data_IF_933532908898
#
_entry.id   IF_933532908898
#
_cell.length_a   1.000
_cell.length_b   1.000
_cell.length_c   1.000
_cell.angle_alpha   90.00
_cell.angle_beta   90.00
_cell.angle_gamma   90.00
#
_symmetry.space_group_name_H-M   'P 1'
#
loop_
_entity.id
_entity.type
_entity.pdbx_description
1 polymer ?
#
# COMPACT_ATOMS: atom_id res chain seq x y z
N UNK A 1 47.07 40.44 2.06
CA UNK A 1 45.81 40.27 1.55
C UNK A 1 45.79 39.29 0.35
N UNK A 2 45.14 37.89 -0.19
CA UNK A 2 45.60 37.76 -1.05
C UNK A 2 43.77 37.98 -2.37
N UNK A 3 44.39 38.60 -3.45
CA UNK A 3 43.14 38.53 -4.57
C UNK A 3 42.79 37.13 -5.32
N UNK A 4 41.76 37.66 -5.37
CA UNK A 4 40.77 36.10 -6.37
C UNK A 4 40.41 36.97 -7.29
N UNK A 5 39.74 36.33 -8.43
CA UNK A 5 39.46 36.62 -9.72
C UNK A 5 37.64 36.56 -9.42
N UNK A 6 36.92 37.59 -9.24
CA UNK A 6 35.58 37.08 -9.46
C UNK A 6 34.91 36.45 -10.61
N UNK A 7 34.18 35.04 -9.94
CA UNK A 7 33.99 34.34 -11.03
C UNK A 7 32.93 34.76 -12.22
N UNK A 8 32.41 35.96 -11.96
CA UNK A 8 30.96 36.43 -13.17
C UNK A 8 31.40 37.79 -13.63
N UNK A 9 32.43 38.23 -13.20
CA UNK A 9 33.02 39.44 -14.13
C UNK A 9 34.85 39.63 -14.11
N UNK A 10 35.31 38.80 -13.79
CA UNK A 10 36.62 38.34 -13.70
C UNK A 10 37.82 39.53 -12.90
N UNK A 11 36.92 40.64 -12.55
CA UNK A 11 37.76 41.32 -11.61
C UNK A 11 38.33 40.86 -10.82
N UNK A 12 39.46 41.36 -10.14
CA UNK A 12 40.21 41.03 -9.33
C UNK A 12 39.46 41.66 -7.60
N UNK A 13 39.29 40.56 -6.53
CA UNK A 13 39.10 41.18 -5.27
C UNK A 13 39.33 40.40 -4.21
N UNK A 14 39.30 41.27 -3.13
CA UNK A 14 39.87 40.48 -1.93
C UNK A 14 38.96 39.12 -1.93
N UNK A 15 40.16 38.20 -0.90
CA UNK A 15 39.68 36.56 -1.04
C UNK A 15 38.73 36.53 0.59
N UNK A 16 38.21 37.81 0.86
CA UNK A 16 37.64 37.86 2.41
C UNK A 16 36.30 39.19 2.08
N UNK A 17 36.12 39.54 0.69
CA UNK A 17 34.88 40.30 0.53
C UNK A 17 33.68 39.26 0.45
N UNK A 18 32.43 39.46 1.11
CA UNK A 18 31.24 38.41 0.89
C UNK A 18 30.50 38.77 -0.32
N UNK A 19 30.68 40.31 -0.95
CA UNK A 19 29.86 40.05 -2.47
C UNK A 19 31.44 40.88 -3.47
N UNK A 20 31.35 40.44 -5.00
CA UNK A 20 31.81 41.38 -5.99
C UNK A 20 31.58 42.93 -5.66
N UNK A 21 32.41 43.75 -5.59
CA UNK A 21 31.54 45.15 -5.20
C UNK A 21 31.34 45.68 -6.51
N UNK A 22 31.68 45.03 -7.89
CA UNK A 22 32.15 45.78 -9.50
C UNK A 22 30.57 45.03 -9.71
N UNK A 23 30.02 43.61 -9.74
CA UNK A 23 29.20 43.10 -10.01
C UNK A 23 27.69 42.84 -8.97
N UNK A 24 28.24 42.86 -7.51
CA UNK A 24 27.29 42.00 -6.59
C UNK A 24 27.09 40.73 -6.31
N UNK A 25 27.74 40.17 -7.32
CA UNK A 25 27.99 38.38 -6.94
C UNK A 25 28.69 38.12 -5.93
N UNK A 26 27.85 37.78 -5.03
CA UNK A 26 28.33 36.67 -3.68
C UNK A 26 29.28 35.94 -3.79
N UNK A 27 30.40 35.93 -3.10
CA UNK A 27 32.27 35.16 -3.58
C UNK A 27 32.31 33.98 -2.60
N UNK A 28 31.76 34.45 -1.48
CA UNK A 28 31.21 33.17 -0.49
C UNK A 28 30.21 32.52 -0.26
N UNK A 29 29.75 31.24 -1.33
CA UNK A 29 28.57 30.93 -1.29
C UNK A 29 29.12 29.50 -0.09
N UNK A 30 28.57 29.10 0.61
CA UNK A 30 29.34 28.41 1.63
C UNK A 30 29.01 26.85 1.49
N UNK A 31 29.20 26.37 0.53
CA UNK A 31 29.37 24.93 -0.18
C UNK A 31 28.02 24.25 0.32
N UNK A 32 27.12 24.03 -0.23
CA UNK A 32 25.71 23.26 -0.12
C UNK A 32 26.05 21.65 1.02
N UNK A 33 26.22 22.34 2.06
CA UNK A 33 26.05 20.96 3.34
C UNK A 33 24.73 20.34 2.66
N UNK A 34 25.43 18.72 2.48
CA UNK A 34 24.29 17.44 2.45
C UNK A 34 23.99 16.85 3.54
N UNK A 35 23.08 16.69 3.86
CA UNK A 35 22.76 15.99 5.31
C UNK A 35 23.00 14.60 5.00
N UNK A 36 23.76 14.43 5.96
CA UNK A 36 24.48 13.23 6.64
C UNK A 36 23.81 11.76 6.39
N UNK A 37 22.98 11.94 6.86
CA UNK A 37 21.07 10.75 6.75
C UNK A 37 20.93 10.77 5.79
N UNK A 38 20.39 11.86 4.70
CA UNK A 38 19.48 11.51 3.76
C UNK A 38 20.44 12.42 2.27
N UNK A 39 21.62 12.76 2.43
CA UNK A 39 22.07 13.34 1.05
C UNK A 39 21.54 14.51 0.90
N UNK A 40 20.57 15.21 1.60
CA UNK A 40 19.28 16.53 1.04
C UNK A 40 20.39 17.39 1.19
N UNK A 41 20.34 18.49 0.15
CA UNK A 41 20.95 19.46 -0.27
C UNK A 41 20.21 20.79 1.29
N UNK A 42 21.47 21.21 2.34
CA UNK A 42 20.79 22.24 3.01
C UNK A 42 20.64 23.14 2.50
N UNK A 43 20.02 24.46 3.17
CA UNK A 43 20.49 25.84 3.16
C UNK A 43 21.49 25.66 4.23
N UNK A 44 22.06 27.15 4.43
CA UNK A 44 22.69 27.80 5.24
C UNK A 44 21.63 27.83 6.80
N UNK A 45 20.40 28.33 6.73
CA UNK A 45 19.70 28.76 7.71
C UNK A 45 19.35 27.43 8.28
N UNK A 46 19.32 25.96 8.01
CA UNK A 46 18.53 25.07 7.95
C UNK A 46 19.07 24.44 9.85
N UNK A 47 18.53 24.42 10.64
CA UNK A 47 18.91 23.70 11.68
C UNK A 47 18.92 22.41 12.03
N UNK A 48 17.69 22.17 11.50
CA UNK A 48 16.75 20.75 10.98
C UNK A 48 17.02 20.07 9.70
N UNK A 49 17.05 19.25 9.00
CA UNK A 49 17.27 18.96 7.57
C UNK A 49 15.70 18.28 7.15
N UNK A 50 14.68 19.27 6.66
CA UNK A 50 13.32 19.27 5.81
C UNK A 50 13.20 18.21 5.43
N UNK A 51 14.06 17.30 4.82
CA UNK A 51 13.81 16.06 4.29
C UNK A 51 13.61 14.61 5.51
N UNK A 52 14.23 14.47 6.53
CA UNK A 52 14.35 13.35 7.11
C UNK A 52 14.46 13.95 8.70
N UNK A 53 14.07 15.34 9.16
CA UNK A 53 14.28 15.79 10.39
C UNK A 53 15.25 15.65 11.39
N UNK A 54 16.60 15.08 10.68
CA UNK A 54 17.65 15.22 11.21
C UNK A 54 18.72 16.57 11.89
N UNK A 55 18.91 16.68 12.93
CA UNK A 55 19.36 18.16 13.46
C UNK A 55 20.92 18.28 12.75
N UNK A 56 21.24 19.04 11.97
CA UNK A 56 22.44 19.92 11.76
C UNK A 56 23.12 20.66 12.63
N UNK A 57 24.53 19.56 12.61
CA UNK A 57 25.23 20.13 14.01
C UNK A 57 26.43 21.22 12.50
N UNK A 58 26.23 22.33 13.58
CA UNK A 58 26.60 23.50 13.36
C UNK A 58 28.53 23.02 13.75
N UNK A 59 28.80 23.23 13.47
CA UNK A 59 31.07 23.04 13.12
C UNK A 59 31.17 24.52 14.16
N UNK A 60 31.02 25.01 15.23
CA UNK A 60 31.48 25.67 16.23
C UNK A 60 32.80 25.69 16.43
N UNK A 61 34.28 26.00 15.87
CA UNK A 61 35.22 25.66 16.39
C UNK A 61 35.18 26.32 17.92
N UNK A 62 36.01 25.18 19.17
CA UNK A 62 35.91 25.73 20.59
C UNK A 62 37.08 26.93 20.48
N UNK A 63 36.29 27.97 20.91
CA UNK A 63 37.05 29.15 21.72
C UNK A 63 38.24 28.65 23.00
N UNK A 64 39.26 28.99 23.10
CA UNK A 64 39.89 28.43 23.76
C UNK A 64 40.27 29.57 24.84
N UNK A 65 39.54 28.83 25.98
CA UNK A 65 39.36 29.69 27.13
C UNK A 65 40.27 29.62 28.00
N UNK A 66 41.20 30.69 28.31
CA UNK A 66 42.14 30.63 28.81
C UNK A 66 41.50 30.68 30.30
N UNK A 67 41.78 29.80 31.26
CA UNK A 67 41.69 29.41 32.96
C UNK A 67 42.53 30.60 33.47
N UNK A 68 42.30 30.74 34.20
CA UNK A 68 43.13 31.23 35.51
C UNK A 68 43.50 30.66 36.48
N UNK A 69 44.82 29.73 36.85
CA UNK A 69 45.24 28.82 37.62
C UNK A 69 44.93 29.47 38.97
N UNK A 70 43.98 28.30 39.79
CA UNK A 70 43.65 28.62 40.86
C UNK A 70 43.84 27.11 41.35
N UNK A 71 44.32 27.02 42.37
CA UNK A 71 44.96 26.04 43.43
C UNK A 71 44.12 25.22 43.94
N UNK A 72 44.10 23.91 43.48
CA UNK A 72 43.03 22.91 44.11
C UNK A 72 43.14 23.20 45.45
N UNK A 73 41.70 23.56 45.98
CA UNK A 73 41.19 22.90 47.09
C UNK A 73 40.78 21.59 47.28
N UNK A 74 41.71 20.86 48.48
CA UNK A 74 40.65 19.57 48.51
C UNK A 74 39.47 19.75 48.94
N UNK A 75 38.17 19.80 48.08
CA UNK A 75 37.05 19.50 48.27
C UNK A 75 36.58 18.04 48.18
N UNK A 76 36.44 17.56 49.52
CA UNK A 76 35.83 15.49 49.58
C UNK A 76 34.61 15.89 48.60
N UNK A 77 34.49 15.17 47.56
CA UNK A 77 33.72 14.45 46.51
C UNK A 77 32.51 13.50 47.54
N UNK A 78 31.83 14.18 48.37
CA UNK A 78 30.55 13.30 48.88
C UNK A 78 29.97 12.83 47.69
N UNK A 79 30.32 10.96 47.44
CA UNK A 79 29.60 10.69 46.64
C UNK A 79 28.47 10.62 46.04
N UNK A 80 28.16 11.07 44.70
CA UNK A 80 27.37 11.33 43.83
C UNK A 80 27.42 9.49 42.89
N UNK A 81 27.81 8.87 43.24
CA UNK A 81 27.73 7.67 42.66
C UNK A 81 26.57 6.74 42.12
N UNK A 82 25.64 7.02 43.25
CA UNK A 82 23.98 6.30 42.95
C UNK A 82 23.37 6.68 42.31
N UNK A 83 23.51 8.53 42.17
CA UNK A 83 22.62 8.75 41.09
C UNK A 83 22.96 8.82 39.74
N UNK A 84 24.23 8.73 39.42
CA UNK A 84 24.55 8.58 37.82
C UNK A 84 24.27 7.06 37.93
N UNK A 85 24.22 6.15 38.37
CA UNK A 85 23.62 4.54 38.24
C UNK A 85 21.85 4.54 37.82
N UNK A 86 21.19 5.37 38.99
CA UNK A 86 19.87 5.66 38.77
C UNK A 86 19.63 6.00 37.39
N UNK A 87 20.24 7.04 37.38
CA UNK A 87 20.04 7.98 35.80
C UNK A 87 21.06 6.60 34.60
N UNK A 88 21.24 6.28 34.32
CA UNK A 88 21.70 5.03 33.53
C UNK A 88 20.76 4.11 33.29
N UNK A 89 20.39 3.45 34.78
CA UNK A 89 19.69 2.69 34.56
C UNK A 89 18.10 2.99 33.88
N UNK A 90 17.82 4.40 34.56
CA UNK A 90 16.23 5.10 33.31
C UNK A 90 16.34 5.10 32.16
N UNK A 91 17.75 5.17 31.55
CA UNK A 91 18.16 5.80 29.86
C UNK A 91 17.42 4.44 29.29
N UNK A 92 18.76 3.14 29.83
CA UNK A 92 18.16 1.83 29.98
C UNK A 92 17.05 1.29 29.60
N UNK A 93 16.08 1.74 30.77
CA UNK A 93 14.31 1.18 30.54
C UNK A 93 13.72 2.45 29.31
N UNK A 94 14.23 2.99 29.22
CA UNK A 94 13.56 3.93 28.30
C UNK A 94 13.93 3.49 26.83
N UNK A 95 15.22 3.29 26.22
CA UNK A 95 15.66 2.49 25.23
C UNK A 95 14.82 1.04 25.13
N UNK A 96 15.36 0.05 25.88
CA UNK A 96 14.51 -1.04 26.13
C UNK A 96 12.98 -1.00 26.01
N UNK A 97 12.15 -0.21 26.40
CA UNK A 97 10.70 0.12 26.36
C UNK A 97 10.29 0.90 24.93
N UNK A 98 11.32 1.58 24.35
CA UNK A 98 11.52 2.18 22.88
C UNK A 98 11.17 1.21 22.27
N UNK A 99 12.50 0.11 22.22
CA UNK A 99 12.87 -0.89 21.25
C UNK A 99 11.59 -1.79 21.52
N UNK A 100 10.98 -2.11 22.80
CA UNK A 100 9.74 -3.06 22.79
C UNK A 100 8.60 -2.51 21.50
N UNK A 101 8.11 -1.68 21.80
CA UNK A 101 7.32 -1.25 21.16
C UNK A 101 7.55 -0.72 20.04
N UNK A 102 8.60 -0.70 19.58
CA UNK A 102 8.86 -0.60 17.69
C UNK A 102 8.63 -2.14 17.40
N UNK A 103 9.19 -3.27 18.29
CA UNK A 103 8.71 -4.44 17.78
C UNK A 103 7.63 -5.04 18.28
N UNK A 104 6.92 -4.63 19.10
CA UNK A 104 5.41 -4.65 19.16
C UNK A 104 4.27 -3.94 17.95
N UNK A 105 4.70 -3.07 17.58
CA UNK A 105 4.20 -2.18 16.51
C UNK A 105 4.60 -3.10 15.42
N UNK A 106 5.25 -3.45 14.91
CA UNK A 106 5.85 -4.11 13.61
C UNK A 106 5.64 -6.01 13.78
N UNK A 107 5.11 -6.19 14.82
CA UNK A 107 4.87 -7.78 14.97
C UNK A 107 3.06 -7.32 14.96
N UNK A 108 2.41 -6.36 15.07
CA UNK A 108 1.21 -6.13 15.04
C UNK A 108 0.62 -5.79 14.05
N UNK A 109 1.67 -5.19 13.01
CA UNK A 109 1.39 -4.96 10.91
C UNK A 109 1.66 -6.10 10.58
N UNK A 110 2.32 -6.95 11.00
CA UNK A 110 2.37 -8.34 10.07
C UNK A 110 0.82 -9.18 10.79
N UNK A 111 0.54 -9.15 11.62
CA UNK A 111 -0.39 -10.09 12.26
C UNK A 111 -1.55 -8.90 11.23
N UNK A 112 -1.41 -8.09 11.24
CA UNK A 112 -3.35 -7.41 10.71
C UNK A 112 -2.85 -7.87 9.37
N UNK A 113 -1.36 -7.70 8.91
CA UNK A 113 -1.60 -8.30 7.20
C UNK A 113 -2.14 -9.42 6.56
N UNK A 114 -1.23 -10.54 7.49
CA UNK A 114 -1.49 -11.98 7.87
C UNK A 114 -3.56 -11.91 7.81
N UNK A 115 -4.07 -11.09 8.27
CA UNK A 115 -5.27 -11.23 8.82
C UNK A 115 -6.41 -10.52 7.39
N UNK A 116 -5.92 -9.70 6.73
CA UNK A 116 -6.24 -8.84 5.55
C UNK A 116 -6.40 -9.63 4.50
N UNK A 117 -5.10 -10.64 4.45
CA UNK A 117 -4.66 -11.11 3.38
C UNK A 117 -5.63 -12.44 3.40
N UNK A 118 -5.37 -13.21 4.49
CA UNK A 118 -6.79 -14.50 4.82
C UNK A 118 -8.27 -13.77 4.60
N UNK A 119 -8.61 -12.76 4.84
CA UNK A 119 -9.50 -12.69 4.88
C UNK A 119 -10.43 -12.05 3.36
N UNK A 120 -9.15 -11.57 2.38
CA UNK A 120 -9.34 -11.53 0.94
C UNK A 120 -9.81 -12.38 0.41
N UNK A 121 -8.40 -13.48 0.65
CA UNK A 121 -8.79 -14.45 0.03
C UNK A 121 -9.72 -15.43 -0.03
N UNK A 122 -10.39 -15.87 1.33
CA UNK A 122 -11.33 -16.00 1.61
C UNK A 122 -12.52 -15.96 1.50
N UNK A 123 -12.68 -14.43 1.46
CA UNK A 123 -13.64 -13.46 0.44
C UNK A 123 -14.02 -13.52 -0.77
N UNK A 124 -12.93 -13.20 -1.21
CA UNK A 124 -12.59 -13.87 -3.46
C UNK A 124 -13.62 -15.30 -3.77
N UNK A 125 -12.44 -16.45 -2.33
CA UNK A 125 -13.48 -17.99 -2.84
C UNK A 125 -14.44 -17.51 -2.78
N UNK A 126 -15.34 -17.39 -1.75
CA UNK A 126 -16.95 -17.14 -1.19
C UNK A 126 -17.84 -16.55 -2.07
N UNK A 127 -16.99 -15.26 -2.51
CA UNK A 127 -17.65 -14.31 -3.96
C UNK A 127 -17.41 -15.09 -5.21
N UNK A 128 -16.86 -16.19 -5.33
CA UNK A 128 -16.27 -16.67 -6.91
C UNK A 128 -17.12 -17.83 -7.36
N UNK A 129 -17.58 -18.90 -5.82
CA UNK A 129 -18.56 -19.80 -6.09
C UNK A 129 -19.69 -19.16 -6.30
N UNK A 130 -20.15 -18.18 -5.97
CA UNK A 130 -21.63 -17.67 -6.20
C UNK A 130 -21.74 -17.09 -7.31
N UNK A 131 -20.72 -16.59 -8.10
CA UNK A 131 -20.44 -15.66 -9.00
C UNK A 131 -20.55 -17.52 -10.51
N UNK A 132 -20.05 -18.87 -9.77
CA UNK A 132 -20.15 -19.64 -10.93
C UNK A 132 -21.10 -20.15 -10.62
N UNK A 133 -22.28 -20.09 -9.94
CA UNK A 133 -23.62 -20.57 -9.67
C UNK A 133 -24.32 -19.28 -10.34
N UNK A 134 -23.62 -18.28 -10.35
CA UNK A 134 -25.02 -17.30 -10.68
C UNK A 134 -24.47 -17.35 -12.62
N UNK A 135 -23.15 -17.86 -12.95
CA UNK A 135 -23.18 -17.78 -13.95
C UNK A 135 -23.31 -19.26 -15.03
N UNK A 136 -23.56 -20.08 -14.83
CA UNK A 136 -23.77 -21.53 -14.86
C UNK A 136 -25.67 -21.48 -15.17
N UNK A 137 -25.99 -20.35 -13.95
CA UNK A 137 -27.85 -20.49 -14.31
C UNK A 137 -27.82 -19.15 -15.73
N UNK A 138 -27.17 -18.23 -15.97
CA UNK A 138 -27.46 -17.31 -16.96
C UNK A 138 -27.17 -18.29 -18.07
N UNK A 139 -26.45 -18.99 -18.31
CA UNK A 139 -25.79 -19.98 -19.29
C UNK A 139 -27.07 -20.73 -19.51
N UNK A 140 -27.73 -21.35 -18.51
CA UNK A 140 -28.78 -22.10 -18.73
C UNK A 140 -29.88 -21.70 -18.85
N UNK A 141 -29.96 -20.60 -18.62
CA UNK A 141 -31.77 -20.27 -18.97
C UNK A 141 -31.16 -19.20 -20.51
N UNK A 142 -30.36 -18.93 -20.87
CA UNK A 142 -29.92 -18.54 -22.52
C UNK A 142 -30.32 -19.29 -23.46
N UNK A 143 -29.17 -20.84 -22.95
CA UNK A 143 -29.28 -21.55 -23.48
C UNK A 143 -30.48 -22.57 -23.59
N UNK A 144 -31.28 -22.72 -22.87
CA UNK A 144 -32.72 -23.69 -22.46
C UNK A 144 -33.70 -22.49 -23.14
N UNK A 145 -33.53 -20.87 -23.07
CA UNK A 145 -34.58 -20.30 -24.46
C UNK A 145 -34.38 -20.12 -25.65
N UNK A 146 -32.98 -20.27 -26.16
CA UNK A 146 -32.63 -20.49 -27.42
C UNK A 146 -33.02 -21.80 -28.03
N UNK A 147 -32.77 -22.99 -27.60
CA UNK A 147 -32.85 -24.44 -28.02
C UNK A 147 -33.90 -25.02 -27.09
N UNK A 148 -35.09 -24.44 -26.90
CA UNK A 148 -36.04 -24.74 -26.08
C UNK A 148 -36.32 -25.99 -25.51
N UNK A 149 -35.21 -25.81 -24.30
CA UNK A 149 -35.04 -26.99 -23.07
C UNK A 149 -35.71 -26.44 -22.03
N UNK A 150 -36.65 -27.57 -22.04
CA UNK A 150 -37.17 -27.89 -20.41
C UNK A 150 -36.32 -28.62 -19.65
N UNK A 151 -36.49 -27.55 -18.49
CA UNK A 151 -35.56 -27.94 -17.30
C UNK A 151 -35.95 -27.46 -16.13
N UNK A 152 -36.31 -27.98 -14.87
CA UNK A 152 -37.09 -27.48 -13.78
C UNK A 152 -36.56 -26.22 -13.12
N UNK A 153 -34.85 -25.67 -13.12
CA UNK A 153 -35.01 -24.79 -12.25
C UNK A 153 -35.17 -23.65 -13.44
N UNK A 154 -34.81 -23.53 -14.73
CA UNK A 154 -34.89 -22.89 -16.04
C UNK A 154 -36.54 -22.13 -16.19
N UNK A 155 -37.64 -23.11 -16.27
CA UNK A 155 -38.73 -22.84 -16.92
C UNK A 155 -39.68 -21.76 -15.94
N UNK A 156 -39.20 -21.43 -15.04
CA UNK A 156 -39.70 -20.33 -14.42
C UNK A 156 -38.94 -19.05 -15.37
N UNK A 157 -38.28 -19.16 -15.79
CA UNK A 157 -37.27 -17.68 -16.78
C UNK A 157 -37.91 -17.71 -18.09
N UNK A 158 -37.82 -19.00 -18.40
CA UNK A 158 -37.71 -19.26 -20.32
C UNK A 158 -38.90 -19.62 -20.69
N UNK A 159 -40.16 -19.56 -19.84
CA UNK A 159 -41.67 -19.88 -20.39
C UNK A 159 -42.73 -18.24 -19.99
N UNK A 160 -43.49 -18.08 -21.29
CA UNK A 160 -44.54 -17.16 -20.96
C UNK A 160 -45.52 -17.80 -20.60
N UNK A 161 -46.31 -17.11 -19.55
CA UNK A 161 -47.69 -18.08 -19.68
C UNK A 161 -48.30 -17.96 -20.68
N UNK A 162 -49.02 -19.41 -21.45
CA UNK A 162 -49.76 -19.49 -22.61
C UNK A 162 -49.27 -19.60 -24.13
N UNK A 163 -47.83 -19.11 -24.27
CA UNK A 163 -47.25 -18.97 -25.18
C UNK A 163 -45.90 -19.84 -25.06
N UNK A 164 -45.76 -21.09 -24.20
CA UNK A 164 -44.42 -21.63 -24.42
C UNK A 164 -42.44 -20.75 -24.33
N UNK A 165 -41.99 -21.60 -24.95
CA UNK A 165 -40.95 -21.03 -24.69
C UNK A 165 -40.59 -19.09 -25.18
N UNK A 166 -39.77 -17.98 -24.58
CA UNK A 166 -39.84 -17.00 -24.76
C UNK A 166 -39.06 -17.22 -26.20
N UNK A 167 -39.57 -15.70 -27.32
CA UNK A 167 -39.05 -15.85 -28.16
C UNK A 167 -37.99 -15.56 -28.02
N UNK A 168 -37.36 -14.18 -27.31
CA UNK A 168 -36.27 -13.61 -27.47
C UNK A 168 -34.90 -14.06 -25.72
N UNK A 169 -34.22 -14.35 -25.90
CA UNK A 169 -33.19 -14.56 -24.61
C UNK A 169 -33.33 -13.78 -23.86
N UNK A 170 -33.21 -12.14 -23.99
CA UNK A 170 -33.48 -11.21 -23.10
C UNK A 170 -34.62 -10.85 -22.47
N UNK A 171 -35.44 -11.74 -23.10
CA UNK A 171 -36.86 -11.37 -22.12
C UNK A 171 -36.46 -12.44 -20.58
N UNK A 172 -36.05 -13.56 -21.19
CA UNK A 172 -35.67 -14.72 -19.73
C UNK A 172 -34.32 -14.07 -18.84
N UNK A 173 -33.71 -13.07 -20.03
CA UNK A 173 -32.34 -13.30 -18.51
C UNK A 173 -32.92 -11.92 -17.91
N UNK A 174 -33.63 -11.02 -18.49
CA UNK A 174 -34.58 -9.76 -17.31
C UNK A 174 -35.18 -10.46 -16.74
N UNK A 175 -36.07 -11.43 -16.83
CA UNK A 175 -36.89 -12.39 -15.67
C UNK A 175 -35.81 -12.97 -14.66
N UNK A 176 -34.76 -13.48 -15.05
CA UNK A 176 -33.87 -13.99 -13.90
C UNK A 176 -33.16 -12.78 -13.21
N UNK A 177 -32.48 -11.54 -13.72
CA UNK A 177 -32.28 -10.82 -13.43
C UNK A 177 -33.04 -10.20 -12.02
N UNK A 178 -34.38 -10.13 -12.34
CA UNK A 178 -35.41 -9.37 -11.76
C UNK A 178 -36.28 -10.50 -10.73
N UNK A 179 -35.89 -11.83 -10.68
CA UNK A 179 -35.63 -12.70 -9.73
C UNK A 179 -35.10 -12.24 -8.45
N UNK A 180 -35.98 -12.31 -7.07
CA UNK A 180 -35.33 -11.62 -6.00
C UNK A 180 -34.45 -12.80 -5.46
N UNK A 181 -34.39 -13.68 -5.22
CA UNK A 181 -33.09 -14.22 -5.14
C UNK A 181 -31.87 -14.42 -6.09
N UNK A 182 -32.05 -14.21 -7.33
CA UNK A 182 -30.81 -14.16 -8.16
C UNK A 182 -30.36 -12.86 -7.90
N UNK A 183 -31.46 -12.01 -8.04
CA UNK A 183 -30.57 -10.28 -7.51
C UNK A 183 -29.98 -10.32 -6.25
N UNK A 184 -30.52 -10.77 -5.24
CA UNK A 184 -29.85 -11.15 -4.10
C UNK A 184 -28.34 -11.78 -4.03
N UNK A 185 -28.28 -12.51 -4.50
CA UNK A 185 -26.66 -12.79 -4.65
C UNK A 185 -26.11 -12.04 -5.57
N UNK A 186 -26.65 -11.48 -6.91
CA UNK A 186 -25.56 -10.43 -7.49
C UNK A 186 -25.78 -9.32 -6.72
N UNK A 187 -26.13 -8.86 -5.90
CA UNK A 187 -25.92 -7.79 -4.80
C UNK A 187 -24.92 -8.50 -3.90
N UNK A 188 -24.98 -9.63 -3.23
CA UNK A 188 -23.97 -10.18 -2.66
C UNK A 188 -22.41 -10.41 -2.83
N UNK A 189 -22.56 -10.66 -4.62
CA UNK A 189 -21.09 -10.70 -4.93
C UNK A 189 -20.76 -9.31 -5.19
N UNK A 190 -21.69 -8.43 -5.50
CA UNK A 190 -21.04 -7.20 -5.91
C UNK A 190 -20.49 -5.84 -4.72
N UNK A 191 -21.39 -6.70 -3.22
CA UNK A 191 -20.84 -6.28 -2.10
C UNK A 191 -19.35 -6.92 -1.48
N UNK A 192 -19.23 -8.13 -2.00
CA UNK A 192 -18.34 -9.01 -1.83
C UNK A 192 -16.38 -7.98 -2.94
N UNK A 193 -17.35 -7.57 -4.16
CA UNK A 193 -16.17 -6.77 -4.59
C UNK A 193 -15.71 -5.95 -4.01
N UNK A 194 -16.41 -5.30 -3.19
CA UNK A 194 -15.62 -3.63 -2.57
C UNK A 194 -15.56 -3.86 -1.17
N UNK A 195 -15.80 -5.15 -0.84
CA UNK A 195 -14.80 -5.64 0.74
C UNK A 195 -13.19 -5.95 -0.05
N UNK A 196 -13.26 -6.78 -1.22
CA UNK A 196 -12.25 -7.30 -1.42
C UNK A 196 -11.26 -5.85 -2.13
N UNK A 197 -11.89 -5.29 -2.93
CA UNK A 197 -11.30 -3.75 -3.28
C UNK A 197 -10.68 -2.95 -2.19
N UNK A 198 -11.73 -2.69 -1.11
CA UNK A 198 -11.24 -2.09 0.08
C UNK A 198 -9.66 -3.24 1.11
N UNK A 199 -9.90 -4.26 0.72
CA UNK A 199 -8.23 -5.51 1.29
C UNK A 199 -7.39 -5.09 0.86
N UNK A 200 -7.29 -5.40 -0.45
CA UNK A 200 -6.53 -5.20 -1.70
C UNK A 200 -6.07 -3.80 -1.73
N UNK A 201 -5.94 -2.40 -1.64
CA UNK A 201 -5.77 -1.15 -1.37
C UNK A 201 -5.12 -1.39 0.51
N UNK A 202 -5.65 -2.14 1.10
CA UNK A 202 -4.74 -2.05 2.47
C UNK A 202 -3.37 -3.03 2.36
N UNK A 203 -3.47 -3.95 1.65
CA UNK A 203 -2.51 -5.18 1.21
C UNK A 203 -1.61 -4.05 0.33
N UNK A 204 -1.35 -2.86 -0.19
CA UNK A 204 -1.04 -2.45 -1.31
C UNK A 204 0.68 -2.34 -0.53
N UNK A 205 0.96 -2.57 0.64
CA UNK A 205 2.16 -2.14 1.05
C UNK A 205 2.32 -3.61 1.93
N UNK A 206 3.09 -3.99 1.31
CA UNK A 206 3.35 -5.63 1.98
C UNK A 206 4.72 -5.48 3.16
N UNK A 207 4.85 -6.26 3.94
CA UNK A 207 6.20 -6.14 5.08
C UNK A 207 6.53 -7.37 4.01
N UNK A 208 8.37 -7.01 3.52
CA UNK A 208 9.23 -8.10 2.77
C UNK A 208 9.15 -9.22 2.97
N UNK A 209 8.28 -9.88 4.08
CA UNK A 209 8.12 -11.59 4.06
C UNK A 209 6.79 -12.12 3.11
N UNK A 210 5.96 -10.91 2.68
CA UNK A 210 4.89 -10.89 2.09
C UNK A 210 4.96 -10.82 0.60
N UNK A 211 6.03 -10.37 0.00
CA UNK A 211 6.00 -9.81 -1.02
C UNK A 211 5.24 -10.50 -2.28
N UNK A 212 5.82 -12.17 -1.92
CA UNK A 212 5.88 -13.04 -3.16
C UNK A 212 4.25 -13.12 -2.87
N UNK A 213 3.38 -13.37 -1.87
CA UNK A 213 1.67 -13.85 -1.12
C UNK A 213 1.40 -12.55 -1.92
N UNK A 214 1.65 -11.36 -2.11
CA UNK A 214 0.83 -10.05 -2.63
C UNK A 214 1.10 -10.61 -3.98
N UNK A 215 2.17 -10.80 -4.71
CA UNK A 215 2.21 -10.90 -5.85
C UNK A 215 1.06 -11.92 -6.36
N UNK A 216 1.26 -13.26 -5.95
CA UNK A 216 0.00 -14.24 -5.70
C UNK A 216 -1.18 -13.60 -5.97
N UNK A 217 -1.60 -13.01 -4.58
CA UNK A 217 -3.01 -12.54 -4.27
C UNK A 217 -3.86 -11.57 -5.83
N UNK A 218 -3.02 -10.67 -5.96
CA UNK A 218 -3.19 -9.64 -7.27
C UNK A 218 -3.45 -10.95 -8.31
N UNK A 219 -2.76 -11.89 -8.66
CA UNK A 219 -3.33 -12.72 -9.41
C UNK A 219 -4.52 -13.65 -9.34
N UNK A 220 -5.02 -13.49 -8.30
CA UNK A 220 -5.89 -14.31 -7.95
C UNK A 220 -7.35 -13.08 -7.98
N UNK A 221 -6.95 -11.84 -7.45
CA UNK A 221 -7.79 -10.83 -7.60
C UNK A 221 -8.17 -10.32 -9.07
N UNK A 222 -7.48 -10.29 -10.03
CA UNK A 222 -7.74 -10.32 -11.53
C UNK A 222 -8.21 -11.25 -11.79
N UNK A 223 -7.97 -12.49 -11.53
CA UNK A 223 -9.29 -13.58 -11.97
C UNK A 223 -10.83 -13.58 -11.37
N UNK A 224 -10.58 -13.26 -10.14
CA UNK A 224 -11.53 -12.61 -9.29
C UNK A 224 -12.38 -11.42 -9.73
N UNK A 225 -11.64 -10.59 -10.65
CA UNK A 225 -12.82 -9.86 -10.98
C UNK A 225 -13.34 -10.43 -12.22
N UNK A 226 -12.83 -11.08 -13.28
CA UNK A 226 -13.02 -11.48 -14.52
C UNK A 226 -14.07 -12.47 -14.31
N UNK A 227 -14.25 -13.46 -13.23
CA UNK A 227 -15.54 -14.66 -13.11
C UNK A 227 -16.89 -14.15 -12.39
N UNK A 228 -16.17 -12.59 -11.34
CA UNK A 228 -17.64 -11.87 -11.34
C UNK A 228 -17.89 -10.96 -12.19
N UNK A 229 -17.29 -10.30 -13.03
CA UNK A 229 -18.13 -9.60 -13.83
C UNK A 229 -18.89 -10.37 -15.10
N UNK A 230 -18.27 -11.55 -15.35
CA UNK A 230 -19.34 -12.55 -16.17
C UNK A 230 -20.25 -12.46 -15.47
N UNK A 231 -20.59 -13.00 -14.06
CA UNK A 231 -21.92 -13.19 -13.51
C UNK A 231 -22.87 -11.95 -13.37
N UNK A 232 -21.65 -10.29 -13.35
CA UNK A 232 -22.85 -9.62 -13.12
C UNK A 232 -23.06 -8.98 -13.53
N UNK A 233 -22.36 -8.64 -14.84
CA UNK A 233 -22.73 -8.42 -16.13
C UNK A 233 -22.36 -9.46 -17.51
N UNK A 234 -22.61 -9.95 -17.80
CA UNK A 234 -23.02 -11.18 -19.01
C UNK A 234 -23.61 -10.83 -19.87
N UNK A 235 -22.21 -10.16 -21.17
CA UNK A 235 -22.12 -9.65 -22.50
C UNK A 235 -22.34 -10.43 -23.75
N UNK A 236 -22.24 -10.03 -25.13
CA UNK A 236 -22.12 -11.01 -25.92
C UNK A 236 -23.31 -12.08 -26.25
N UNK A 237 -22.51 -13.22 -27.37
CA UNK A 237 -23.63 -14.24 -27.65
C UNK A 237 -23.10 -15.00 -26.75
N UNK A 238 -24.66 -16.17 -26.44
CA UNK A 238 -24.06 -17.55 -25.45
C UNK A 238 -22.71 -18.48 -25.63
N UNK A 239 -22.42 -18.42 -27.30
CA UNK A 239 -21.03 -19.19 -27.66
C UNK A 239 -19.66 -17.97 -26.11
N UNK A 240 -19.50 -16.91 -26.97
CA UNK A 240 -18.47 -15.65 -26.15
C UNK A 240 -18.64 -15.90 -24.87
N UNK A 241 -20.01 -15.56 -24.09
CA UNK A 241 -19.98 -15.85 -23.04
C UNK A 241 -20.05 -16.97 -22.16
N UNK A 242 -20.04 -18.27 -22.77
CA UNK A 242 -20.05 -19.36 -22.49
C UNK A 242 -17.98 -19.49 -22.64
N UNK A 243 -17.33 -19.29 -23.31
CA UNK A 243 -15.98 -19.42 -23.68
C UNK A 243 -15.31 -18.59 -22.44
N UNK A 244 -16.04 -17.08 -22.37
CA UNK A 244 -15.62 -16.02 -21.58
C UNK A 244 -15.52 -16.83 -19.63
N UNK A 245 -16.44 -17.32 -19.27
CA UNK A 245 -17.02 -17.73 -18.54
C UNK A 245 -15.94 -18.84 -17.32
N UNK A 246 -15.81 -19.63 -19.06
CA UNK A 246 -15.07 -20.79 -18.38
C UNK A 246 -13.47 -21.11 -18.23
N UNK A 247 -12.95 -19.75 -19.06
CA UNK A 247 -11.78 -19.45 -18.98
C UNK A 247 -11.20 -18.44 -17.63
N UNK A 248 -12.55 -17.74 -17.37
CA UNK A 248 -12.27 -17.00 -16.29
C UNK A 248 -12.41 -17.94 -15.02
N UNK A 249 -13.21 -18.82 -14.91
CA UNK A 249 -13.38 -20.29 -13.85
C UNK A 249 -12.00 -20.81 -13.71
N UNK A 250 -11.47 -21.10 -14.62
CA UNK A 250 -10.20 -21.34 -14.74
C UNK A 250 -9.60 -21.25 -14.47
N UNK A 251 -9.16 -20.12 -15.03
CA UNK A 251 -7.92 -18.54 -14.44
C UNK A 251 -7.94 -18.52 -12.58
N UNK A 252 -9.66 -18.60 -12.15
CA UNK A 252 -9.83 -18.22 -11.23
C UNK A 252 -9.08 -19.20 -10.16
N UNK A 253 -9.77 -20.84 -10.86
CA UNK A 253 -8.97 -21.76 -9.84
C UNK A 253 -7.26 -22.20 -9.30
N UNK A 254 -7.24 -21.89 -11.07
CA UNK A 254 -5.37 -21.78 -11.13
C UNK A 254 -4.98 -20.44 -10.16
N UNK A 255 -5.51 -19.49 -10.06
CA UNK A 255 -4.83 -18.33 -9.05
C UNK A 255 -4.96 -18.69 -7.56
N UNK A 256 -6.55 -19.40 -7.49
CA UNK A 256 -6.34 -19.57 -6.10
C UNK A 256 -5.52 -20.80 -5.39
N UNK A 257 -5.26 -21.95 -6.15
CA UNK A 257 -4.25 -22.82 -5.90
C UNK A 257 -2.96 -22.55 -5.71
N UNK A 258 -2.80 -21.46 -6.45
CA UNK A 258 -1.20 -20.78 -6.31
C UNK A 258 -1.04 -19.60 -5.02
N UNK A 259 -2.26 -19.55 -4.90
CA UNK A 259 -2.48 -18.41 -3.26
C UNK A 259 -2.55 -19.29 -1.61
N UNK A 260 -2.65 -20.39 -2.40
CA UNK A 260 -2.90 -21.33 -1.10
C UNK A 260 -1.46 -21.90 -0.81
N UNK A 261 -0.52 -21.44 -1.32
CA UNK A 261 0.50 -21.98 -0.77
C UNK A 261 1.04 -20.57 0.61
N UNK A 262 0.56 -19.68 0.32
CA UNK A 262 0.70 -18.61 1.28
C UNK A 262 -0.30 -18.42 2.72
N UNK A 263 -0.75 -19.60 2.93
CA UNK A 263 -2.39 -19.24 3.80
C UNK A 263 -1.88 -20.05 4.89
#
# INVERSE_FOLDING_TARGET
MALVKCKNCGKEISDKATACPTCGTPINKPENQRCTECGFILSSEDNICPNCGCPIQSNELPQKIEIPNVQPTKRESKRKKPLIIVAVILILAIIASAISFTYYKKQKTIEDYQSNLSLATSTMLNSAVKAEDAGNLIHDVWYNTIYEKSDGRTNKYTYSSGYGFNSDFNTSLNALFSDEEFSSQIDDINESKDLVNSLMKSLSNPPKQYAEAYAAIKELYDAYLDITNCATNPTGSLTTFSSTFNDADSNFSKAYDAMKVYM
#
